data_IF_980765097134
#
_entry.id   IF_980765097134
#
_cell.length_a   1.000
_cell.length_b   1.000
_cell.length_c   1.000
_cell.angle_alpha   90.00
_cell.angle_beta   90.00
_cell.angle_gamma   90.00
#
_symmetry.space_group_name_H-M   'P 1'
#
loop_
_entity.id
_entity.type
_entity.pdbx_description
1 polymer ?
#
# COMPACT_ATOMS: atom_id res chain seq x y z
N UNK A 1 -13.78 -8.44 -8.45
CA UNK A 1 -14.07 -7.57 -8.62
C UNK A 1 -12.62 -6.73 -9.25
N UNK A 2 -12.51 -6.12 -9.84
CA UNK A 2 -11.33 -5.17 -10.09
C UNK A 2 -11.51 -3.54 -9.57
N UNK A 3 -10.39 -3.00 -9.35
CA UNK A 3 -10.13 -1.62 -8.79
C UNK A 3 -8.99 -0.96 -9.91
N UNK A 4 -9.34 -0.29 -10.34
CA UNK A 4 -8.33 0.38 -11.02
C UNK A 4 -8.59 1.94 -10.72
N UNK A 5 -7.08 2.70 -10.49
CA UNK A 5 -7.08 3.30 -10.04
C UNK A 5 -6.31 4.36 -10.62
N UNK A 6 -6.74 5.51 -11.23
CA UNK A 6 -6.12 6.27 -12.25
C UNK A 6 -5.63 7.65 -12.02
N UNK A 7 -4.43 7.90 -12.09
CA UNK A 7 -3.73 9.37 -12.16
C UNK A 7 -4.51 10.31 -13.46
N UNK A 8 -5.31 11.23 -13.47
CA UNK A 8 -4.66 12.35 -14.29
C UNK A 8 -5.04 13.81 -14.10
N UNK A 9 -3.89 14.45 -14.58
CA UNK A 9 -3.72 15.84 -14.09
C UNK A 9 -3.26 16.04 -12.53
N UNK A 10 -2.80 14.83 -12.22
CA UNK A 10 -2.77 14.78 -10.88
C UNK A 10 -3.76 14.48 -9.71
N UNK A 11 -4.97 14.51 -10.37
CA UNK A 11 -6.14 14.19 -9.59
C UNK A 11 -5.86 12.90 -9.64
N UNK A 12 -6.40 12.21 -8.35
CA UNK A 12 -6.51 10.65 -8.05
C UNK A 12 -8.08 10.30 -8.10
N UNK A 13 -8.48 9.32 -9.18
CA UNK A 13 -9.84 8.70 -9.29
C UNK A 13 -9.68 7.35 -9.19
N UNK A 14 -10.74 6.58 -8.35
CA UNK A 14 -10.87 5.16 -8.34
C UNK A 14 -12.16 4.81 -8.82
N UNK A 15 -11.83 3.90 -9.10
CA UNK A 15 -12.99 2.93 -10.67
C UNK A 15 -13.44 1.54 -9.55
N UNK A 16 -14.44 1.08 -9.75
CA UNK A 16 -14.51 -0.16 -9.42
C UNK A 16 -15.28 -1.12 -10.26
N UNK A 17 -15.00 -1.78 -11.17
CA UNK A 17 -15.80 -2.82 -11.98
C UNK A 17 -16.46 -3.76 -11.47
N UNK A 18 -17.74 -4.00 -11.45
CA UNK A 18 -18.79 -4.82 -11.19
C UNK A 18 -18.83 -5.91 -12.44
N UNK A 19 -18.75 -6.81 -12.03
CA UNK A 19 -18.90 -7.87 -12.87
C UNK A 19 -20.50 -8.57 -13.13
N UNK A 20 -20.97 -8.13 -11.80
CA UNK A 20 -22.63 -8.31 -12.26
C UNK A 20 -23.26 -7.42 -13.09
N UNK A 21 -22.72 -6.08 -13.49
CA UNK A 21 -23.29 -5.01 -14.05
C UNK A 21 -22.56 -4.54 -15.09
N UNK A 22 -21.77 -5.39 -15.82
CA UNK A 22 -20.78 -5.01 -16.69
C UNK A 22 -20.28 -3.58 -16.84
N UNK A 23 -19.88 -3.05 -15.65
CA UNK A 23 -20.13 -1.68 -15.30
C UNK A 23 -18.70 -1.24 -14.77
N UNK A 24 -18.52 0.19 -14.93
CA UNK A 24 -17.31 0.75 -14.18
C UNK A 24 -18.11 1.66 -13.07
N UNK A 25 -17.76 1.73 -11.87
CA UNK A 25 -18.37 2.90 -11.21
C UNK A 25 -17.37 3.87 -10.84
N UNK A 26 -17.34 4.88 -10.61
CA UNK A 26 -16.16 6.24 -9.87
C UNK A 26 -16.64 5.96 -8.77
N UNK A 27 -15.75 6.30 -7.82
CA UNK A 27 -15.42 6.17 -6.58
C UNK A 27 -14.82 7.34 -5.85
N UNK A 28 -14.65 8.12 -4.99
CA UNK A 28 -14.18 8.55 -4.57
C UNK A 28 -13.09 8.28 -3.58
N UNK A 29 -11.82 9.46 -3.59
CA UNK A 29 -9.87 9.02 -3.75
C UNK A 29 -10.31 9.77 -1.89
N UNK A 30 -9.25 9.51 -0.86
CA UNK A 30 -9.41 10.16 0.10
C UNK A 30 -8.45 11.49 0.15
N UNK A 31 -7.91 11.82 -0.61
CA UNK A 31 -7.10 12.91 -0.89
C UNK A 31 -6.33 13.12 -2.61
N UNK A 32 -7.69 13.61 -3.03
CA UNK A 32 -7.19 13.91 -4.48
C UNK A 32 -6.15 15.44 -5.20
N UNK A 33 -5.87 16.02 -3.87
CA UNK A 33 -4.91 17.00 -3.85
C UNK A 33 -3.19 16.70 -3.29
N UNK A 34 -3.26 15.77 -2.63
CA UNK A 34 -1.53 15.57 -1.95
C UNK A 34 -0.81 15.04 -3.13
N UNK A 35 -1.60 14.30 -3.90
CA UNK A 35 -0.62 13.55 -4.38
C UNK A 35 -0.58 14.15 -6.28
N UNK A 36 -0.34 15.71 -6.50
CA UNK A 36 -0.49 16.20 -7.78
C UNK A 36 1.29 16.42 -8.14
N UNK A 37 2.31 16.68 -7.39
CA UNK A 37 3.56 17.08 -7.48
C UNK A 37 4.09 15.77 -7.93
N UNK A 38 4.53 14.84 -7.38
CA UNK A 38 5.35 13.75 -7.22
C UNK A 38 5.41 12.53 -8.76
N UNK A 39 6.09 11.76 -8.75
CA UNK A 39 5.91 10.51 -9.27
C UNK A 39 5.77 9.27 -8.05
N UNK A 40 4.87 8.29 -8.82
CA UNK A 40 4.00 7.32 -7.90
C UNK A 40 4.59 6.40 -8.40
N UNK A 41 4.70 5.13 -7.44
CA UNK A 41 4.43 3.99 -7.80
C UNK A 41 3.32 3.33 -6.88
N UNK A 42 2.81 2.32 -7.62
CA UNK A 42 1.33 1.26 -6.65
C UNK A 42 2.31 -0.23 -6.48
N UNK A 43 2.22 -0.84 -5.22
CA UNK A 43 2.26 -1.72 -5.35
C UNK A 43 1.27 -2.92 -5.57
N UNK A 44 1.28 -3.51 -6.00
CA UNK A 44 0.37 -4.76 -5.90
C UNK A 44 -1.18 -4.91 -4.86
N UNK A 45 -2.46 -5.41 -5.15
CA UNK A 45 -2.84 -5.22 -4.34
C UNK A 45 -3.14 -7.02 -3.39
N UNK A 46 -3.25 -6.94 -2.08
CA UNK A 46 -3.11 -8.00 -1.38
C UNK A 46 -4.44 -7.73 -0.70
N UNK A 47 -5.61 -8.79 -1.13
CA UNK A 47 -7.16 -8.99 -0.45
C UNK A 47 -7.07 -10.00 0.77
N UNK A 48 -7.27 -9.21 2.04
CA UNK A 48 -7.30 -9.84 3.52
C UNK A 48 -8.68 -9.14 3.94
N UNK A 49 -9.76 -10.23 4.60
CA UNK A 49 -11.06 -10.07 5.92
C UNK A 49 -12.02 -8.79 5.20
N UNK A 50 -11.61 -9.02 3.81
CA UNK A 50 -13.08 -7.93 2.83
C UNK A 50 -12.04 -6.40 2.66
N UNK A 51 -10.99 -6.41 2.63
CA UNK A 51 -10.18 -5.35 2.51
C UNK A 51 -9.04 -6.10 1.42
N UNK A 52 -8.96 -4.98 0.74
CA UNK A 52 -7.74 -4.94 -0.56
C UNK A 52 -7.00 -3.89 0.18
N UNK A 53 -5.56 -4.21 0.48
CA UNK A 53 -4.96 -3.27 0.58
C UNK A 53 -3.67 -3.48 -0.35
N UNK A 54 -3.02 -2.31 -0.34
CA UNK A 54 -1.53 -1.75 -1.15
C UNK A 54 -0.97 -0.49 -0.71
N UNK A 55 0.08 -0.30 -1.32
CA UNK A 55 0.79 0.87 -1.19
C UNK A 55 1.30 1.37 -2.24
N UNK A 56 1.41 3.30 -1.44
CA UNK A 56 1.74 4.02 -2.88
C UNK A 56 2.88 4.54 -2.75
N UNK A 57 3.98 4.42 -3.05
CA UNK A 57 5.44 4.82 -3.29
C UNK A 57 5.45 6.70 -3.30
N UNK A 58 5.39 7.44 -2.50
CA UNK A 58 5.89 9.03 -3.32
C UNK A 58 7.60 8.99 -3.60
N UNK A 59 7.94 9.22 -4.93
CA UNK A 59 9.19 9.02 -5.11
C UNK A 59 9.85 11.09 -5.15
N UNK A 60 9.77 11.28 -3.81
CA UNK A 60 10.14 12.77 -3.47
C UNK A 60 10.97 12.51 -1.92
N UNK A 61 11.96 13.60 -1.81
CA UNK A 61 12.77 13.38 -0.70
C UNK A 61 11.70 13.73 0.53
N UNK A 62 11.69 12.37 1.49
CA UNK A 62 11.06 12.60 2.52
C UNK A 62 9.55 12.10 2.65
N UNK A 63 9.03 11.78 0.97
CA UNK A 63 7.43 11.41 1.72
C UNK A 63 7.59 9.89 1.67
N UNK A 64 7.95 8.87 1.02
CA UNK A 64 8.29 7.50 1.63
C UNK A 64 6.91 6.46 1.02
N UNK A 65 6.62 5.60 2.11
CA UNK A 65 5.69 4.90 1.78
C UNK A 65 4.40 4.42 2.38
N UNK A 66 3.14 4.72 1.41
CA UNK A 66 1.92 4.74 2.00
C UNK A 66 1.02 3.45 2.36
N UNK A 67 0.39 3.13 3.12
CA UNK A 67 0.23 1.78 3.39
C UNK A 67 -1.99 2.99 2.77
N UNK A 68 -2.54 1.58 2.47
CA UNK A 68 -4.26 1.86 2.08
C UNK A 68 -5.25 0.60 2.17
N UNK A 69 -6.22 0.84 2.87
CA UNK A 69 -6.89 -0.31 2.74
C UNK A 69 -8.65 -0.02 1.32
N UNK A 70 -9.20 -0.40 0.98
CA UNK A 70 -9.86 -0.26 0.33
C UNK A 70 -11.18 -1.65 0.50
N UNK A 71 -12.22 -1.27 1.63
CA UNK A 71 -12.73 -2.20 1.98
C UNK A 71 -14.25 -2.42 0.39
N UNK A 72 -14.20 -3.45 0.59
CA UNK A 72 -14.93 -4.30 -0.71
C UNK A 72 -16.42 -4.05 -1.01
N UNK A 73 -16.93 -4.32 0.62
CA UNK A 73 -18.48 -4.56 0.66
C UNK A 73 -19.17 -3.09 0.98
N UNK A 74 -18.38 -1.91 1.71
CA UNK A 74 -18.58 -0.49 2.12
C UNK A 74 -17.71 0.10 1.18
N UNK A 75 -17.12 0.00 0.04
CA UNK A 75 -16.80 0.97 -1.04
C UNK A 75 -15.92 1.73 -0.23
N UNK A 76 -15.69 2.10 1.21
CA UNK A 76 -14.86 2.69 1.76
C UNK A 76 -13.02 2.75 1.49
N UNK A 77 -12.56 3.75 0.75
CA UNK A 77 -11.20 3.99 1.23
C UNK A 77 -10.84 4.14 2.31
N UNK A 78 -9.43 3.96 2.71
CA UNK A 78 -9.12 4.12 3.87
C UNK A 78 -7.55 4.38 4.55
N UNK A 79 -7.16 5.06 4.38
CA UNK A 79 -5.54 5.30 4.79
C UNK A 79 -5.39 4.35 6.03
N UNK A 80 -4.01 3.74 6.49
CA UNK A 80 -3.70 2.46 7.61
C UNK A 80 -2.40 3.11 7.99
N UNK A 81 -2.08 2.91 9.15
CA UNK A 81 -0.44 2.92 9.37
C UNK A 81 -0.04 2.46 8.58
N UNK A 82 1.55 3.01 8.43
CA UNK A 82 2.65 2.39 7.74
C UNK A 82 3.12 2.23 8.90
N UNK A 83 4.06 0.43 8.75
CA UNK A 83 5.22 0.29 9.82
C UNK A 83 5.70 0.87 10.48
N UNK A 84 6.47 1.25 11.65
CA UNK A 84 7.24 2.43 12.41
C UNK A 84 9.38 2.20 11.01
N UNK A 85 9.48 2.55 10.75
CA UNK A 85 11.03 1.78 9.85
C UNK A 85 11.36 3.34 9.71
N UNK A 86 12.59 3.06 10.20
CA UNK A 86 14.14 4.06 10.38
C UNK A 86 14.43 4.76 9.28
N UNK A 87 13.81 4.29 7.68
CA UNK A 87 13.89 4.54 6.59
C UNK A 87 13.45 4.94 5.50
N UNK A 88 12.82 6.50 4.84
CA UNK A 88 11.83 6.54 4.25
C UNK A 88 12.48 6.12 3.02
N UNK A 89 12.49 5.68 2.61
CA UNK A 89 12.87 5.04 1.07
C UNK A 89 13.41 3.44 0.58
N UNK A 90 12.73 2.95 1.69
CA UNK A 90 12.35 1.20 1.12
C UNK A 90 11.72 0.83 0.20
N UNK A 91 11.76 -0.32 -0.46
CA UNK A 91 11.41 -1.28 -1.20
C UNK A 91 10.19 -1.96 -0.30
N UNK A 92 8.81 -2.27 -0.83
CA UNK A 92 7.57 -2.68 0.12
C UNK A 92 7.25 -3.93 -0.67
N UNK A 93 6.65 -5.08 0.02
CA UNK A 93 6.18 -6.25 -0.39
C UNK A 93 4.85 -6.62 0.85
N UNK A 94 3.48 -6.38 0.08
CA UNK A 94 2.95 -6.96 1.14
C UNK A 94 2.20 -8.50 1.09
N UNK A 95 2.06 -9.12 1.58
CA UNK A 95 2.14 -10.90 1.18
C UNK A 95 0.71 -11.22 2.46
N UNK A 96 0.17 -12.40 2.22
CA UNK A 96 -0.70 -12.52 2.64
C UNK A 96 0.04 -14.57 3.91
N UNK A 97 0.55 -14.28 4.62
CA UNK A 97 1.27 -15.71 5.64
C UNK A 97 0.28 -16.33 6.52
N UNK A 98 -0.28 -17.49 6.52
CA UNK A 98 -0.72 -17.84 7.44
C UNK A 98 -2.36 -17.39 8.07
N UNK A 99 -2.62 -16.89 7.32
CA UNK A 99 -4.62 -15.77 7.51
C UNK A 99 -4.03 -14.60 8.34
N UNK A 100 -2.65 -14.25 8.02
CA UNK A 100 -2.69 -12.77 8.69
C UNK A 100 -1.62 -11.99 7.55
N UNK A 101 -2.11 -10.85 7.55
CA UNK A 101 -1.70 -9.66 6.88
C UNK A 101 0.40 -9.18 6.91
N UNK A 102 1.41 -9.45 6.22
CA UNK A 102 2.41 -8.92 6.26
C UNK A 102 3.00 -8.21 5.62
N UNK A 103 3.71 -7.25 5.80
CA UNK A 103 4.89 -6.63 5.35
C UNK A 103 6.22 -6.37 5.08
N UNK A 104 6.81 -7.05 4.38
CA UNK A 104 8.25 -7.26 3.77
C UNK A 104 8.97 -5.37 3.93
N UNK A 105 9.41 -4.85 4.12
CA UNK A 105 10.45 -3.64 4.13
C UNK A 105 11.63 -4.42 3.89
N UNK A 106 12.28 -4.08 2.34
CA UNK A 106 13.84 -3.73 2.61
C UNK A 106 14.18 -2.20 2.60
N UNK A 107 15.12 -1.94 3.18
CA UNK A 107 15.72 -0.76 3.24
C UNK A 107 16.68 -0.24 3.65
N UNK A 108 17.45 0.81 3.46
CA UNK A 108 19.02 0.78 4.47
C UNK A 108 20.00 0.69 3.67
N UNK A 109 19.80 1.06 1.93
CA UNK A 109 20.96 1.31 0.81
C UNK A 109 21.66 2.18 1.20
N UNK A 110 23.22 1.59 0.85
CA UNK A 110 23.74 0.66 0.33
C UNK A 110 22.89 -0.99 0.78
N UNK A 111 23.69 -0.98 2.65
CA UNK A 111 23.69 -1.67 3.44
C UNK A 111 21.93 -2.30 3.76
N UNK A 112 21.50 -2.90 2.42
CA UNK A 112 20.19 -3.15 2.72
C UNK A 112 19.80 -3.90 3.77
N UNK A 113 18.76 -3.79 4.31
CA UNK A 113 18.21 -5.04 5.56
C UNK A 113 16.85 -4.87 5.05
N UNK A 114 15.88 -6.03 5.78
CA UNK A 114 14.89 -6.92 5.69
C UNK A 114 14.51 -6.87 6.91
N UNK A 115 13.30 -6.15 6.77
CA UNK A 115 12.33 -6.17 8.02
C UNK A 115 11.01 -7.07 7.48
N UNK A 116 10.65 -7.66 8.43
CA UNK A 116 8.86 -8.32 7.94
C UNK A 116 8.27 -7.96 9.86
N UNK A 117 7.08 -7.25 9.08
CA UNK A 117 6.28 -6.73 9.91
C UNK A 117 4.36 -7.89 9.63
N UNK A 118 3.55 -8.05 11.21
CA UNK A 118 2.99 -8.98 10.94
C UNK A 118 1.86 -7.49 11.21
N UNK A 119 0.44 -7.22 10.81
CA UNK A 119 -0.59 -6.40 11.21
C UNK A 119 -1.35 -7.47 11.84
N UNK A 120 -1.83 -6.82 12.62
CA UNK A 120 -3.06 -7.07 14.21
C UNK A 120 -3.79 -5.84 14.17
N UNK A 121 -4.85 -6.19 13.70
CA UNK A 121 -6.00 -4.94 13.25
C UNK A 121 -5.15 -3.85 12.64
N UNK A 122 -4.36 -2.86 13.03
CA UNK A 122 -4.47 -1.55 12.80
C UNK A 122 -2.90 -1.28 13.39
N UNK A 123 -2.24 -2.01 14.13
CA UNK A 123 -0.66 -1.93 14.71
C UNK A 123 0.15 -3.10 13.76
N UNK A 124 1.02 -3.05 13.72
CA UNK A 124 2.66 -3.12 12.94
C UNK A 124 3.49 -4.05 14.68
N UNK A 125 3.75 -5.77 14.33
CA UNK A 125 4.61 -5.86 15.29
C UNK A 125 5.67 -6.10 14.40
N UNK A 126 6.90 -5.87 14.75
CA UNK A 126 7.98 -6.52 14.28
C UNK A 126 8.12 -7.74 14.17
N UNK A 127 8.41 -8.71 13.66
CA UNK A 127 8.62 -10.49 14.07
C UNK A 127 9.59 -10.70 13.31
N UNK A 128 10.23 -10.26 12.45
CA UNK A 128 11.83 -10.28 11.84
C UNK A 128 12.76 -9.38 11.58
N UNK A 129 13.98 -9.40 11.59
CA UNK A 129 14.65 -8.61 10.36
C UNK A 129 16.36 -9.04 9.86
N UNK A 130 16.45 -9.20 9.10
CA UNK A 130 17.83 -9.31 8.55
C UNK A 130 18.78 -8.08 8.21
N UNK A 131 19.71 -8.39 8.80
CA UNK A 131 20.30 -6.98 8.79
C UNK A 131 21.37 -8.06 7.66
N UNK A 132 22.18 -6.31 7.00
CA UNK A 132 23.10 -6.75 5.68
C UNK A 132 22.61 -7.82 4.28
N UNK A 133 22.15 -7.74 3.69
CA UNK A 133 21.56 -8.25 2.36
C UNK A 133 22.99 -7.99 1.22
N UNK A 134 23.79 -8.92 1.70
CA UNK A 134 24.78 -9.03 0.50
C UNK A 134 24.05 -9.77 -0.74
N UNK A 135 24.48 -9.43 -1.84
CA UNK A 135 24.38 -10.05 -3.21
C UNK A 135 25.10 -11.18 -3.21
#
# INVERSE_FOLDING_TARGET
>A
MLLHVKRRNGMMTLYKYSSRHDSWRKMGFIDERKYHKYKMSWSNGTFFQGVVYFTIKVHAIGAGNYLYGFHVDSDQFKSKPFPATSHDDGEVSLVLVRKALHIFVAHGFPFWSLDLWRMDRDNWTKIWVRQSIVP
#
